data_IF_979655326843
#
_entry.id   IF_979655326843
#
_cell.length_a   1.000
_cell.length_b   1.000
_cell.length_c   1.000
_cell.angle_alpha   90.00
_cell.angle_beta   90.00
_cell.angle_gamma   90.00
#
_symmetry.space_group_name_H-M   'P 1'
#
loop_
_entity.id
_entity.type
_entity.pdbx_description
1 polymer ?
#
# COMPACT_ATOMS: atom_id res chain seq x y z
N UNK A 1 11.20 22.16 11.27
CA UNK A 1 10.82 22.10 10.05
C UNK A 1 9.61 21.89 9.98
N UNK A 2 7.99 22.87 9.80
CA UNK A 2 6.72 21.68 10.42
C UNK A 2 6.16 21.55 8.95
N UNK A 3 6.28 20.11 8.66
CA UNK A 3 5.53 19.33 7.46
C UNK A 3 4.14 20.20 7.14
N UNK A 4 4.28 20.65 5.69
CA UNK A 4 3.05 21.17 5.72
C UNK A 4 1.87 20.41 5.48
N UNK A 5 0.93 20.03 6.12
CA UNK A 5 -0.28 19.51 5.98
C UNK A 5 -1.06 19.67 4.48
N UNK A 6 -1.16 18.53 3.86
CA UNK A 6 -1.64 19.06 2.65
C UNK A 6 -3.33 18.01 2.56
N UNK A 7 -4.53 18.98 2.78
CA UNK A 7 -5.91 18.65 3.00
C UNK A 7 -5.85 17.23 2.02
N UNK A 8 -5.60 17.54 0.87
CA UNK A 8 -6.00 17.01 -0.63
C UNK A 8 -5.01 15.63 -0.54
N UNK A 9 -4.07 15.30 0.21
CA UNK A 9 -3.15 14.27 -0.09
C UNK A 9 -3.45 12.87 -0.40
N UNK A 10 -3.62 12.09 -1.79
CA UNK A 10 -3.62 10.91 -1.66
C UNK A 10 -2.66 10.16 -2.70
N UNK A 11 -2.13 9.28 -2.45
CA UNK A 11 -0.66 8.78 -3.08
C UNK A 11 -1.30 7.37 -3.64
N UNK A 12 -1.42 6.82 -4.88
CA UNK A 12 -1.72 5.53 -5.57
C UNK A 12 -0.47 4.38 -4.91
N UNK A 13 -0.91 2.89 -4.51
CA UNK A 13 -0.13 1.96 -4.10
C UNK A 13 0.74 1.87 -5.15
N UNK A 14 1.55 0.97 -5.21
CA UNK A 14 2.57 0.17 -6.14
C UNK A 14 1.46 -0.86 -6.67
N UNK A 15 1.98 -0.21 -8.22
CA UNK A 15 0.70 -0.97 -9.08
C UNK A 15 1.05 -2.40 -9.15
N UNK A 16 2.05 -2.93 -8.26
CA UNK A 16 2.71 -4.80 -8.81
C UNK A 16 1.96 -5.24 -7.38
N UNK A 17 1.33 -4.41 -6.25
CA UNK A 17 1.06 -4.92 -5.39
C UNK A 17 -0.65 -4.76 -5.30
N UNK A 18 -1.07 -3.67 -6.07
CA UNK A 18 -2.67 -3.74 -6.50
C UNK A 18 -3.01 -4.66 -7.29
N UNK A 19 -2.08 -5.08 -8.26
CA UNK A 19 -2.60 -6.29 -9.36
C UNK A 19 -2.31 -7.60 -8.65
N UNK A 20 -1.76 -7.38 -7.79
CA UNK A 20 -1.59 -8.94 -6.61
C UNK A 20 -2.66 -9.74 -5.91
N UNK A 21 -2.74 -7.75 -5.41
CA UNK A 21 -4.14 -8.22 -4.46
C UNK A 21 -6.09 -8.76 -5.65
N UNK A 22 -5.57 -7.44 -6.16
CA UNK A 22 -6.85 -7.35 -7.48
C UNK A 22 -7.13 -8.75 -8.08
N UNK A 23 -5.79 -9.50 -8.27
CA UNK A 23 -5.81 -10.78 -8.98
C UNK A 23 -6.09 -11.69 -7.76
N UNK A 24 -5.35 -11.80 -6.52
CA UNK A 24 -5.55 -11.94 -5.56
C UNK A 24 -7.65 -12.47 -5.01
N UNK A 25 -7.72 -11.49 -4.93
CA UNK A 25 -9.14 -11.34 -4.65
C UNK A 25 -10.69 -11.62 -5.72
N UNK A 26 -9.78 -11.34 -6.81
CA UNK A 26 -10.58 -12.27 -7.63
C UNK A 26 -10.89 -13.82 -8.00
N UNK A 27 -9.48 -14.11 -7.51
CA UNK A 27 -9.22 -15.43 -8.25
C UNK A 27 -9.80 -16.11 -6.76
N UNK A 28 -9.85 -16.05 -5.37
CA UNK A 28 -10.32 -16.48 -4.10
C UNK A 28 -12.28 -16.22 -4.35
N UNK A 29 -12.80 -15.06 -5.03
CA UNK A 29 -14.30 -15.01 -4.99
C UNK A 29 -14.54 -15.88 -6.07
N UNK A 30 -14.14 -15.91 -7.50
CA UNK A 30 -14.19 -16.86 -8.46
C UNK A 30 -14.49 -18.57 -8.10
N UNK A 31 -13.38 -18.70 -7.21
CA UNK A 31 -13.30 -20.33 -6.17
C UNK A 31 -14.21 -20.83 -5.66
N UNK A 32 -15.04 -19.50 -4.91
CA UNK A 32 -16.32 -19.52 -3.86
C UNK A 32 -17.46 -19.39 -4.75
N UNK A 33 -17.48 -18.53 -5.76
CA UNK A 33 -18.84 -18.38 -5.95
C UNK A 33 -19.05 -19.47 -8.42
N UNK A 34 -17.60 -19.30 -8.63
CA UNK A 34 -17.67 -19.51 -10.01
C UNK A 34 -16.67 -20.57 -10.54
N UNK A 35 -16.54 -21.85 -9.45
CA UNK A 35 -15.71 -22.49 -9.52
C UNK A 35 -14.92 -23.17 -11.24
N UNK A 36 -15.96 -23.39 -11.71
CA UNK A 36 -16.02 -24.04 -12.74
C UNK A 36 -15.46 -22.77 -14.34
N UNK A 37 -15.49 -21.64 -13.93
CA UNK A 37 -14.93 -20.96 -14.71
C UNK A 37 -13.77 -20.26 -14.94
N UNK A 38 -12.80 -20.79 -13.74
CA UNK A 38 -11.75 -20.70 -13.75
C UNK A 38 -10.87 -21.59 -14.58
N UNK A 39 -9.77 -21.25 -15.91
CA UNK A 39 -8.81 -21.74 -16.43
C UNK A 39 -7.61 -22.61 -15.68
N UNK A 40 -7.22 -23.33 -14.82
CA UNK A 40 -6.75 -23.67 -13.86
C UNK A 40 -5.25 -23.84 -14.77
N UNK A 41 -5.62 -24.92 -15.88
CA UNK A 41 -3.96 -24.99 -16.83
C UNK A 41 -3.35 -23.61 -16.62
N UNK A 42 -3.54 -22.65 -16.87
CA UNK A 42 -3.04 -21.44 -17.59
C UNK A 42 -2.38 -21.01 -16.01
N UNK A 43 -2.80 -21.30 -15.04
CA UNK A 43 -2.51 -20.31 -13.63
C UNK A 43 -0.91 -21.34 -12.76
N UNK A 44 -0.51 -22.17 -13.93
CA UNK A 44 0.06 -23.42 -13.19
C UNK A 44 -0.08 -23.49 -11.78
N UNK A 45 0.84 -23.60 -10.92
CA UNK A 45 0.67 -24.27 -9.76
C UNK A 45 0.16 -23.40 -8.62
N UNK A 46 -0.79 -22.38 -9.00
CA UNK A 46 -1.45 -21.33 -8.44
C UNK A 46 -3.14 -21.99 -8.55
N UNK A 47 -3.19 -22.38 -10.14
CA UNK A 47 -4.11 -22.70 -10.46
C UNK A 47 -4.37 -24.27 -9.49
N UNK A 48 -3.43 -25.10 -9.32
CA UNK A 48 -3.52 -26.50 -8.66
C UNK A 48 -4.14 -26.49 -7.27
N UNK A 49 -3.49 -25.20 -7.11
CA UNK A 49 -3.89 -25.30 -5.37
C UNK A 49 -5.49 -24.81 -5.31
N UNK A 50 -5.72 -23.76 -6.28
CA UNK A 50 -6.79 -22.83 -6.24
C UNK A 50 -7.76 -24.12 -6.88
N UNK A 51 -8.20 -24.76 -7.32
CA UNK A 51 -8.62 -25.99 -7.88
C UNK A 51 -8.72 -27.10 -6.64
N UNK A 52 -7.63 -27.51 -6.04
CA UNK A 52 -7.65 -28.12 -4.91
C UNK A 52 -8.46 -27.20 -3.75
N UNK A 53 -8.44 -26.30 -3.36
CA UNK A 53 -9.33 -25.38 -2.19
C UNK A 53 -10.60 -25.15 -2.89
N UNK A 54 -11.11 -24.85 -4.09
CA UNK A 54 -11.89 -25.02 -4.33
C UNK A 54 -12.90 -25.97 -4.72
N UNK A 55 -12.78 -27.04 -5.00
CA UNK A 55 -13.49 -28.33 -4.67
C UNK A 55 -13.23 -29.40 -3.41
N UNK A 56 -11.90 -29.72 -3.01
CA UNK A 56 -11.88 -30.61 -2.29
C UNK A 56 -11.70 -29.92 -0.82
N UNK A 57 -11.94 -28.48 -0.32
CA UNK A 57 -11.92 -27.70 0.40
C UNK A 57 -12.71 -26.26 1.00
N UNK A 58 -14.28 -26.26 0.00
CA UNK A 58 -14.89 -25.38 -0.18
C UNK A 58 -15.04 -24.23 1.01
N UNK A 59 -15.23 -25.09 2.25
CA UNK A 59 -15.71 -24.07 3.31
C UNK A 59 -14.61 -23.75 3.81
N UNK A 60 -13.09 -24.35 3.25
CA UNK A 60 -11.81 -22.93 4.17
C UNK A 60 -11.47 -21.66 2.98
N UNK A 61 -11.92 -22.08 1.44
CA UNK A 61 -11.74 -21.00 0.61
C UNK A 61 -13.20 -20.06 0.95
N UNK A 62 -14.25 -20.53 1.14
CA UNK A 62 -15.44 -20.10 1.84
C UNK A 62 -14.46 -18.96 3.11
N UNK A 63 -14.01 -19.41 4.01
CA UNK A 63 -13.09 -18.58 5.09
C UNK A 63 -12.42 -17.62 4.91
N UNK A 64 -11.59 -18.18 3.88
CA UNK A 64 -10.79 -17.43 3.15
C UNK A 64 -11.50 -16.04 2.71
N UNK A 65 -12.07 -16.08 1.72
CA UNK A 65 -12.69 -14.99 1.01
C UNK A 65 -13.10 -13.81 2.11
N UNK A 66 -14.32 -14.61 3.08
CA UNK A 66 -14.70 -13.68 3.95
C UNK A 66 -14.08 -13.04 5.16
N UNK A 67 -12.79 -13.77 5.62
CA UNK A 67 -11.75 -13.00 6.23
C UNK A 67 -11.16 -12.20 5.01
N UNK A 68 -10.88 -12.16 4.57
CA UNK A 68 -10.09 -11.70 3.42
C UNK A 68 -10.89 -10.17 3.00
N UNK A 69 -12.22 -10.20 2.41
CA UNK A 69 -13.06 -9.05 2.90
C UNK A 69 -13.31 -8.42 4.32
N UNK A 70 -13.34 -8.87 5.23
CA UNK A 70 -13.54 -8.44 6.43
C UNK A 70 -12.37 -7.92 6.92
N UNK A 71 -11.08 -8.03 6.34
CA UNK A 71 -9.72 -7.41 6.55
C UNK A 71 -9.85 -6.40 5.87
N UNK A 72 -10.24 -6.14 4.45
CA UNK A 72 -10.07 -4.81 3.56
C UNK A 72 -11.27 -3.75 3.89
N UNK A 73 -12.34 -4.31 4.56
CA UNK A 73 -13.47 -3.60 5.11
C UNK A 73 -12.80 -3.09 6.72
N UNK A 74 -11.95 -3.61 7.33
CA UNK A 74 -11.58 -2.69 8.72
C UNK A 74 -10.22 -2.16 8.53
N UNK A 75 -9.73 -2.26 7.24
CA UNK A 75 -8.15 -1.29 6.85
C UNK A 75 -9.01 0.01 6.30
N UNK A 76 -10.19 -0.20 5.55
CA UNK A 76 -11.01 1.28 5.09
C UNK A 76 -11.35 2.19 5.85
N UNK A 77 -12.18 1.23 6.59
CA UNK A 77 -12.62 2.24 7.86
C UNK A 77 -11.62 2.85 8.85
N UNK A 78 -10.62 1.76 9.07
CA UNK A 78 -9.17 2.15 9.51
C UNK A 78 -8.74 3.55 8.97
N UNK A 79 -8.35 3.80 8.00
CA UNK A 79 -7.76 4.32 6.98
C UNK A 79 -8.59 5.73 6.49
N UNK A 80 -9.88 5.67 6.63
CA UNK A 80 -11.19 6.85 6.55
C UNK A 80 -10.72 7.52 8.04
N UNK A 81 -10.78 7.16 9.17
CA UNK A 81 -10.97 7.57 10.12
C UNK A 81 -9.51 8.03 10.21
N UNK A 82 -8.63 7.52 9.97
CA UNK A 82 -7.00 8.15 10.22
C UNK A 82 -6.35 9.25 9.40
N UNK A 83 -7.02 8.81 8.03
CA UNK A 83 -7.16 10.46 7.40
C UNK A 83 -7.85 11.81 7.82
N UNK A 84 -9.09 11.37 8.46
CA UNK A 84 -9.41 12.09 9.22
C UNK A 84 -8.49 13.26 10.14
N UNK A 85 -7.95 12.43 11.32
CA UNK A 85 -7.05 12.28 12.17
C UNK A 85 -6.06 13.32 11.96
N UNK A 86 -5.36 12.66 10.72
CA UNK A 86 -3.98 13.30 9.54
C UNK A 86 -4.44 15.00 9.26
N UNK A 87 -5.91 15.70 9.23
CA UNK A 87 -6.43 16.53 8.40
C UNK A 87 -6.32 16.51 6.99
N UNK A 88 -6.29 15.21 6.27
CA UNK A 88 -7.51 14.93 5.18
C UNK A 88 -8.82 14.97 5.04
N UNK A 89 -9.31 15.94 4.17
CA UNK A 89 -10.46 16.44 4.24
C UNK A 89 -11.23 16.21 2.72
N UNK A 90 -12.08 16.21 2.32
CA UNK A 90 -12.82 16.09 1.22
C UNK A 90 -12.84 14.87 0.67
N UNK A 91 -12.27 15.21 -1.16
CA UNK A 91 -12.08 14.00 -2.16
C UNK A 91 -11.33 13.30 -1.59
N UNK A 92 -9.75 13.19 -1.22
CA UNK A 92 -8.68 12.57 -0.67
C UNK A 92 -9.06 11.56 0.35
N UNK A 93 -9.80 11.88 1.17
CA UNK A 93 -10.57 11.14 2.70
C UNK A 93 -11.36 9.81 1.88
N UNK A 94 -12.29 10.01 0.88
CA UNK A 94 -12.78 9.01 -0.17
C UNK A 94 -12.05 8.33 -0.70
N UNK A 95 -11.57 8.82 -1.41
CA UNK A 95 -10.07 8.14 -2.03
C UNK A 95 -9.33 6.67 -1.48
N UNK A 96 -9.01 7.46 0.02
CA UNK A 96 -8.03 6.13 0.84
C UNK A 96 -9.32 5.05 1.30
N UNK A 97 -10.32 6.02 1.94
CA UNK A 97 -11.07 4.25 2.29
C UNK A 97 -11.31 3.87 0.53
N UNK A 98 -12.02 4.02 -0.26
CA UNK A 98 -11.99 3.07 -1.76
C UNK A 98 -10.63 2.40 -1.99
N UNK A 99 -10.01 3.31 -1.97
CA UNK A 99 -8.22 2.46 -2.73
C UNK A 99 -8.16 1.45 -1.31
N UNK A 100 -8.12 1.65 -0.08
CA UNK A 100 -7.90 0.99 1.23
C UNK A 100 -9.07 -0.26 0.93
N UNK A 101 -9.84 -0.63 0.85
CA UNK A 101 -11.50 -1.37 0.34
C UNK A 101 -11.17 -2.05 -1.22
N UNK A 102 -10.53 -1.19 -1.86
CA UNK A 102 -9.65 -2.62 -2.95
C UNK A 102 -8.61 -3.11 -2.80
N UNK A 103 -7.12 -2.35 -2.40
CA UNK A 103 -5.72 -3.20 -2.45
C UNK A 103 -5.43 -3.06 -1.24
N UNK A 104 -6.60 -2.81 -0.03
CA UNK A 104 -5.90 -3.54 1.48
C UNK A 104 -4.47 -2.43 1.71
N UNK A 105 -3.45 -3.41 2.63
CA UNK A 105 -2.35 -2.99 3.53
C UNK A 105 -1.29 -1.57 2.58
N UNK A 106 -1.65 -2.19 1.26
CA UNK A 106 -0.68 -1.19 0.16
C UNK A 106 -1.46 -0.07 0.36
N UNK A 107 -2.60 0.70 0.46
CA UNK A 107 -2.90 1.89 0.60
C UNK A 107 -2.89 2.40 2.00
N UNK A 108 -3.15 1.52 2.72
CA UNK A 108 -2.61 2.17 4.26
C UNK A 108 -1.41 2.27 4.63
N UNK A 109 -0.50 1.31 4.19
CA UNK A 109 0.51 1.66 4.44
C UNK A 109 1.10 3.16 3.79
N UNK A 110 0.75 3.86 3.09
CA UNK A 110 1.01 5.16 2.28
C UNK A 110 0.52 6.28 2.83
N UNK A 111 -0.36 5.72 3.41
CA UNK A 111 -1.41 6.61 4.48
C UNK A 111 -0.88 7.37 5.71
N UNK A 112 -0.27 6.01 6.16
CA UNK A 112 0.55 5.83 7.70
C UNK A 112 2.00 6.55 7.92
N UNK A 113 2.44 6.73 6.59
CA UNK A 113 4.19 7.21 6.31
C UNK A 113 3.54 9.14 6.10
N UNK A 114 2.07 9.34 5.82
CA UNK A 114 1.84 10.64 5.39
C UNK A 114 2.42 11.53 6.79
N UNK A 115 2.42 11.28 8.43
CA UNK A 115 2.96 11.62 9.41
C UNK A 115 4.26 11.06 10.04
N UNK A 116 4.91 9.90 9.84
CA UNK A 116 5.36 9.21 10.33
C UNK A 116 7.21 9.85 10.47
N UNK A 117 7.10 11.08 9.79
CA UNK A 117 8.16 12.47 10.27
C UNK A 117 7.97 13.13 11.22
N UNK A 118 7.20 12.90 11.92
CA UNK A 118 6.73 13.50 13.53
C UNK A 118 6.63 12.74 14.55
N UNK A 119 8.06 12.51 15.26
CA UNK A 119 8.11 12.54 16.55
C UNK A 119 7.41 11.23 17.68
N UNK A 120 6.41 10.37 17.20
CA UNK A 120 6.44 9.16 18.36
C UNK A 120 5.96 8.23 16.83
N UNK A 121 6.62 6.76 16.99
CA UNK A 121 6.48 6.01 15.40
C UNK A 121 6.37 4.71 16.33
N UNK A 122 5.08 4.40 17.28
CA UNK A 122 4.80 2.88 17.87
C UNK A 122 4.43 1.86 16.82
N UNK A 123 3.76 2.65 14.91
CA UNK A 123 3.35 2.03 13.84
C UNK A 123 4.93 1.65 13.12
N UNK A 124 6.43 2.07 13.44
CA UNK A 124 7.54 2.49 12.66
C UNK A 124 8.07 1.09 13.02
N UNK A 125 8.07 0.44 14.51
CA UNK A 125 8.10 -1.11 15.31
C UNK A 125 7.27 -1.70 14.13
N UNK A 126 6.07 -2.14 14.14
CA UNK A 126 5.13 -2.72 13.48
C UNK A 126 5.42 -2.75 11.93
N UNK A 127 5.57 -1.89 11.22
CA UNK A 127 6.10 -1.76 9.81
C UNK A 127 8.00 -2.89 9.76
N UNK A 128 8.51 -2.47 10.40
CA UNK A 128 9.50 -3.26 10.57
C UNK A 128 9.19 -4.57 10.86
N UNK A 129 8.03 -5.01 12.03
CA UNK A 129 8.01 -6.61 12.37
C UNK A 129 7.24 -7.27 10.95
N UNK A 130 6.39 -6.55 9.84
CA UNK A 130 5.87 -6.75 8.81
C UNK A 130 7.25 -6.67 7.56
N UNK A 131 8.07 -6.72 7.58
CA UNK A 131 9.33 -6.64 7.11
C UNK A 131 9.43 -5.34 5.82
N UNK A 132 8.56 -4.05 6.38
CA UNK A 132 8.80 -3.32 5.38
C UNK A 132 10.23 -2.62 5.82
N UNK A 133 11.13 -2.43 4.99
CA UNK A 133 12.67 -2.10 5.32
C UNK A 133 12.16 0.40 4.91
N UNK A 134 12.72 0.73 5.85
CA UNK A 134 12.61 2.01 5.55
C UNK A 134 13.76 2.79 4.58
N UNK A 135 14.44 1.76 4.21
CA UNK A 135 15.65 1.72 2.61
C UNK A 135 14.66 2.27 1.05
N UNK A 136 14.68 3.72 1.12
CA UNK A 136 14.53 4.02 -0.10
C UNK A 136 14.12 5.81 -0.34
N UNK A 137 14.49 6.45 -0.07
CA UNK A 137 14.49 8.08 0.24
C UNK A 137 15.75 8.60 -0.22
N UNK A 138 16.42 8.24 -0.75
CA UNK A 138 17.80 8.49 -0.59
C UNK A 138 17.50 10.22 -1.81
N UNK A 139 16.77 11.05 -1.11
CA UNK A 139 16.64 12.42 -1.95
C UNK A 139 17.21 13.46 -0.90
N UNK A 140 17.71 12.80 0.06
CA UNK A 140 18.25 13.76 1.11
C UNK A 140 20.07 14.09 0.63
N UNK A 141 20.71 12.34 0.00
CA UNK A 141 22.18 12.41 -0.52
C UNK A 141 21.63 13.16 -2.12
N UNK A 142 21.00 13.05 -2.87
CA UNK A 142 20.76 14.05 -4.26
C UNK A 142 21.01 15.50 -3.80
N UNK A 143 20.46 15.99 -2.68
CA UNK A 143 20.30 17.56 -2.61
C UNK A 143 21.84 17.97 -1.64
N UNK A 144 22.62 16.77 -0.94
CA UNK A 144 23.60 17.37 -0.88
C UNK A 144 24.50 17.45 -1.98
N UNK A 145 24.97 16.53 -2.93
CA UNK A 145 25.55 16.52 -3.96
C UNK A 145 25.18 17.72 -5.04
N UNK A 146 24.01 17.86 -5.33
CA UNK A 146 23.63 19.63 -5.78
C UNK A 146 24.35 20.52 -5.19
N UNK A 147 24.44 20.71 -4.03
CA UNK A 147 24.23 21.78 -3.28
C UNK A 147 25.90 21.75 -3.54
N UNK A 148 26.64 20.78 -3.00
CA UNK A 148 28.11 21.02 -3.27
C UNK A 148 28.95 21.53 -4.74
N UNK A 149 28.15 20.71 -5.73
CA UNK A 149 28.14 21.29 -6.77
C UNK A 149 27.96 23.27 -7.01
N UNK A 150 26.90 23.60 -6.84
CA UNK A 150 26.23 24.68 -6.79
C UNK A 150 27.42 25.53 -6.28
N UNK A 151 28.13 25.33 -5.08
CA UNK A 151 29.31 26.02 -3.77
C UNK A 151 30.35 26.12 -5.22
N UNK A 152 30.97 24.95 -5.54
CA UNK A 152 31.79 24.73 -6.26
C UNK A 152 32.28 25.75 -7.23
N UNK A 153 30.76 26.08 -7.97
CA UNK A 153 30.50 26.93 -9.38
C UNK A 153 30.91 28.68 -8.77
N UNK A 154 29.89 28.61 -7.99
CA UNK A 154 30.23 30.41 -7.36
C UNK A 154 32.25 30.17 -6.78
N UNK A 155 32.63 29.65 -6.16
CA UNK A 155 34.39 29.35 -5.94
C UNK A 155 35.26 29.46 -7.35
N UNK A 156 34.76 29.08 -8.22
CA UNK A 156 35.57 28.71 -9.53
C UNK A 156 35.56 30.54 -10.10
N UNK A 157 33.90 31.23 -10.08
CA UNK A 157 33.93 32.55 -10.42
C UNK A 157 34.17 34.29 -9.35
N UNK A 158 34.71 33.61 -8.73
CA UNK A 158 35.30 34.55 -7.60
C UNK A 158 36.70 34.52 -7.87
N UNK A 159 37.77 33.93 -8.64
CA UNK A 159 38.65 33.39 -8.88
C UNK A 159 38.97 33.43 -10.39
N UNK A 160 38.60 33.90 -11.02
CA UNK A 160 38.71 34.06 -12.62
C UNK A 160 38.77 35.51 -12.91
#
# INVERSE_FOLDING_TARGET
MALKRDPGYFKLPNMFVMFLIAFGMTLTAMCVYAPDKIPYHYLGFLGDLAKYLAYQRPRLIEAIWYMAVSIHVSEAIYAFYLAGQKGITGQARILWFIFTLGFGIGSLINLLKYDLDSSADPVGELLFEFGYDKEDDDLTSLSKDVSAIEVNKRDAEQHA
#
